data_IF_393640200578
#
_entry.id   IF_393640200578
#
_cell.length_a   1.000
_cell.length_b   1.000
_cell.length_c   1.000
_cell.angle_alpha   90.00
_cell.angle_beta   90.00
_cell.angle_gamma   90.00
#
_symmetry.space_group_name_H-M   'P 1'
#
loop_
_entity.id
_entity.type
_entity.pdbx_description
1 polymer ?
#
# COMPACT_ATOMS: atom_id res chain seq x y z
N UNK A 1 -28.70 39.21 11.97
CA UNK A 1 -28.58 37.32 12.65
C UNK A 1 -28.43 36.26 12.06
N UNK A 2 -29.59 36.39 11.21
CA UNK A 2 -29.66 34.75 10.22
C UNK A 2 -29.02 34.72 9.27
N UNK A 3 -28.51 35.30 8.97
CA UNK A 3 -27.73 35.50 7.62
C UNK A 3 -26.41 35.05 8.25
N UNK A 4 -25.49 35.44 9.44
CA UNK A 4 -24.30 34.90 9.75
C UNK A 4 -24.56 34.00 10.47
N UNK A 5 -25.78 33.36 10.95
CA UNK A 5 -26.07 32.13 11.36
C UNK A 5 -25.81 30.94 10.50
N UNK A 6 -26.25 31.14 9.35
CA UNK A 6 -26.29 30.54 7.90
C UNK A 6 -24.74 30.63 7.42
N UNK A 7 -24.20 31.29 7.48
CA UNK A 7 -22.65 31.16 7.18
C UNK A 7 -21.97 30.94 7.54
N UNK A 8 -21.70 30.95 9.32
CA UNK A 8 -21.15 30.11 10.04
C UNK A 8 -21.67 28.55 10.30
N UNK A 9 -22.53 27.94 9.97
CA UNK A 9 -23.37 26.82 9.75
C UNK A 9 -22.89 25.97 8.31
N UNK A 10 -22.77 26.89 7.05
CA UNK A 10 -22.35 26.52 6.09
C UNK A 10 -20.72 25.99 5.93
N UNK A 11 -20.01 27.56 6.97
CA UNK A 11 -18.51 27.35 7.10
C UNK A 11 -17.95 26.10 7.87
N UNK A 12 -19.01 25.83 8.66
CA UNK A 12 -18.29 24.32 10.08
C UNK A 12 -18.41 23.09 9.10
N UNK A 13 -19.64 23.54 8.23
CA UNK A 13 -19.78 21.74 7.12
C UNK A 13 -18.79 21.87 6.59
N UNK A 14 -18.08 22.99 5.71
CA UNK A 14 -17.14 23.06 5.01
C UNK A 14 -16.10 22.60 4.95
N UNK A 15 -15.60 23.08 7.15
CA UNK A 15 -14.30 22.80 7.39
C UNK A 15 -13.94 21.50 7.33
N UNK A 16 -15.43 20.22 8.20
CA UNK A 16 -15.33 19.28 7.92
C UNK A 16 -15.35 18.36 6.89
N UNK A 17 -15.68 18.67 6.00
CA UNK A 17 -15.31 18.06 4.74
C UNK A 17 -14.10 18.15 4.37
N UNK A 18 -13.29 18.89 4.69
CA UNK A 18 -11.80 19.49 4.58
C UNK A 18 -10.89 18.52 5.27
N UNK A 19 -11.37 18.25 6.78
CA UNK A 19 -10.78 17.57 7.79
C UNK A 19 -11.02 15.84 7.05
N UNK A 20 -12.14 15.33 6.50
CA UNK A 20 -12.66 14.01 6.21
C UNK A 20 -11.17 14.12 4.51
N UNK A 21 -11.58 14.69 3.85
CA UNK A 21 -10.48 14.19 3.17
C UNK A 21 -8.82 14.78 3.32
N UNK A 22 -8.41 15.47 4.14
CA UNK A 22 -6.90 15.76 5.20
C UNK A 22 -7.00 13.89 5.45
N UNK A 23 -7.44 13.56 6.35
CA UNK A 23 -7.74 11.95 6.97
C UNK A 23 -7.79 11.12 5.51
N UNK A 24 -8.33 10.75 4.62
CA UNK A 24 -8.33 10.28 3.50
C UNK A 24 -6.95 10.59 2.99
N UNK A 25 -6.53 11.65 2.42
CA UNK A 25 -5.40 11.63 2.26
C UNK A 25 -4.23 11.18 3.04
N UNK A 26 -4.07 11.59 4.63
CA UNK A 26 -2.63 10.64 5.04
C UNK A 26 -3.06 9.34 4.92
N UNK A 27 -4.05 8.51 4.79
CA UNK A 27 -4.35 7.01 4.72
C UNK A 27 -3.55 6.75 2.98
N UNK A 28 -3.90 7.33 2.15
CA UNK A 28 -3.64 7.68 1.04
C UNK A 28 -1.99 7.46 1.24
N UNK A 29 -1.16 8.38 1.43
CA UNK A 29 0.16 8.70 2.14
C UNK A 29 0.31 7.31 2.52
N UNK A 30 0.15 6.86 3.74
CA UNK A 30 0.65 5.30 4.42
C UNK A 30 0.49 4.17 3.52
N UNK A 31 -0.47 4.00 2.54
CA UNK A 31 -0.34 3.30 1.47
C UNK A 31 0.59 3.62 0.46
N UNK A 32 0.66 4.66 -0.19
CA UNK A 32 1.91 4.97 -0.94
C UNK A 32 3.16 4.86 -0.52
N UNK A 33 3.48 5.13 0.96
CA UNK A 33 4.80 4.34 1.69
C UNK A 33 4.82 3.00 1.67
N UNK A 34 4.09 2.40 1.99
CA UNK A 34 4.10 0.72 1.55
C UNK A 34 4.66 0.47 0.00
N UNK A 35 3.59 1.15 -0.39
CA UNK A 35 3.99 0.55 -2.09
C UNK A 35 5.89 1.17 -2.47
N UNK A 36 5.58 2.14 -2.01
CA UNK A 36 7.46 2.84 -2.27
C UNK A 36 8.32 1.94 -1.14
N UNK A 37 7.99 1.49 0.03
CA UNK A 37 9.05 0.67 0.31
C UNK A 37 9.10 -0.97 -0.17
N UNK A 38 8.47 -1.10 -0.76
CA UNK A 38 8.59 -2.46 -2.16
C UNK A 38 8.99 -2.19 -3.01
N UNK A 39 9.09 -0.85 -3.63
CA UNK A 39 10.28 0.04 -4.57
C UNK A 39 11.07 -0.19 -4.20
N UNK A 40 11.63 0.49 -3.36
CA UNK A 40 13.24 0.48 -2.57
C UNK A 40 13.86 -0.67 -2.52
N UNK A 41 12.75 -1.68 -1.73
CA UNK A 41 13.66 -2.95 -1.70
C UNK A 41 13.90 -3.52 -3.40
N UNK A 42 13.14 -3.57 -4.46
CA UNK A 42 13.32 -3.43 -5.81
C UNK A 42 14.85 -2.71 -6.40
N UNK A 43 14.80 -1.77 -6.26
CA UNK A 43 15.82 -0.77 -6.30
C UNK A 43 17.33 -1.16 -5.73
N UNK A 44 17.17 -1.56 -4.36
CA UNK A 44 18.54 -1.82 -3.72
C UNK A 44 19.31 -3.25 -4.47
N UNK A 45 17.91 -4.12 -4.25
CA UNK A 45 18.26 -5.17 -5.74
C UNK A 45 18.89 -4.86 -6.79
N UNK A 46 18.54 -4.12 -7.35
CA UNK A 46 18.85 -3.51 -8.61
C UNK A 46 20.20 -3.00 -8.77
N UNK A 47 20.28 -2.04 -7.80
CA UNK A 47 22.08 -1.38 -7.37
C UNK A 47 22.73 -2.73 -7.01
N UNK A 48 22.96 -3.81 -6.25
CA UNK A 48 23.62 -4.57 -5.54
C UNK A 48 23.68 -5.36 -6.88
N UNK A 49 22.47 -6.02 -8.13
CA UNK A 49 22.75 -6.57 -9.25
C UNK A 49 24.14 -5.89 -10.10
N UNK A 50 23.80 -4.68 -10.55
CA UNK A 50 24.12 -3.93 -11.32
C UNK A 50 26.22 -3.44 -10.75
N UNK A 51 26.23 -3.50 -9.42
CA UNK A 51 27.54 -3.31 -8.85
C UNK A 51 28.24 -4.65 -9.27
N UNK A 52 27.54 -6.01 -8.93
CA UNK A 52 28.45 -7.40 -9.06
C UNK A 52 28.84 -7.40 -10.21
N UNK A 53 28.25 -7.13 -10.94
CA UNK A 53 28.56 -7.47 -12.82
C UNK A 53 29.46 -6.20 -12.96
N UNK A 54 29.52 -5.50 -12.65
CA UNK A 54 30.49 -4.21 -13.09
C UNK A 54 31.47 -4.64 -13.90
N UNK A 55 32.27 -5.50 -13.16
CA UNK A 55 33.50 -5.68 -13.67
C UNK A 55 33.38 -6.44 -14.33
N UNK A 56 32.82 -7.57 -14.86
CA UNK A 56 32.62 -8.62 -15.49
C UNK A 56 31.93 -8.41 -17.36
N UNK A 57 31.92 -7.66 -18.11
CA UNK A 57 32.05 -7.59 -19.64
C UNK A 57 31.30 -6.75 -20.55
N UNK A 58 31.50 -6.57 -21.30
CA UNK A 58 30.90 -5.69 -22.49
C UNK A 58 29.68 -6.27 -23.37
N UNK A 59 29.64 -7.87 -23.15
CA UNK A 59 28.65 -8.73 -23.80
C UNK A 59 27.69 -8.60 -22.73
N UNK A 60 27.45 -8.56 -21.66
CA UNK A 60 26.97 -8.48 -20.54
C UNK A 60 25.97 -6.73 -20.55
N UNK A 61 26.25 -6.20 -21.28
CA UNK A 61 25.14 -5.04 -20.82
C UNK A 61 23.81 -5.39 -21.37
N UNK A 62 23.40 -5.59 -22.62
CA UNK A 62 22.51 -6.28 -22.85
C UNK A 62 21.81 -7.00 -22.00
N UNK A 63 22.24 -8.11 -21.48
CA UNK A 63 21.93 -9.10 -20.36
C UNK A 63 21.80 -8.11 -19.05
N UNK A 64 22.48 -6.95 -18.69
CA UNK A 64 21.86 -6.29 -17.36
C UNK A 64 20.85 -5.25 -17.85
N UNK A 65 21.00 -4.68 -19.27
CA UNK A 65 20.23 -3.74 -19.33
C UNK A 65 18.61 -4.80 -19.37
N UNK A 66 18.43 -5.89 -19.75
CA UNK A 66 17.22 -6.48 -19.53
C UNK A 66 16.99 -7.16 -18.20
N UNK A 67 17.91 -7.58 -17.30
CA UNK A 67 17.54 -7.99 -16.14
C UNK A 67 17.14 -6.24 -15.19
N UNK A 68 18.03 -5.55 -15.55
CA UNK A 68 17.16 -4.31 -14.67
C UNK A 68 16.26 -3.20 -15.27
N UNK A 69 16.01 -3.85 -16.06
CA UNK A 69 14.75 -3.59 -16.66
C UNK A 69 13.43 -4.18 -16.49
N UNK A 70 13.64 -5.14 -17.87
CA UNK A 70 12.55 -6.31 -18.14
C UNK A 70 12.22 -7.42 -17.05
N UNK A 71 13.54 -7.80 -16.27
CA UNK A 71 13.55 -8.86 -15.39
C UNK A 71 12.65 -8.14 -13.90
N UNK A 72 13.58 -6.55 -13.60
CA UNK A 72 12.99 -6.00 -12.45
C UNK A 72 11.27 -5.64 -12.67
N UNK A 73 11.00 -5.47 -13.70
CA UNK A 73 9.44 -4.95 -14.44
C UNK A 73 8.42 -6.17 -13.89
N UNK A 74 9.06 -7.34 -14.24
CA UNK A 74 8.40 -8.67 -14.54
C UNK A 74 8.67 -9.13 -13.23
N UNK A 75 9.45 -8.86 -12.23
CA UNK A 75 9.50 -9.68 -10.59
C UNK A 75 8.55 -8.44 -9.68
N UNK A 76 8.41 -7.27 -10.15
CA UNK A 76 7.29 -6.79 -9.66
C UNK A 76 5.55 -6.52 -10.30
N UNK A 77 5.50 -6.86 -11.48
CA UNK A 77 4.76 -7.40 -11.97
C UNK A 77 4.06 -8.35 -11.00
N UNK A 78 4.79 -10.07 -11.00
CA UNK A 78 4.54 -11.01 -10.35
C UNK A 78 4.40 -10.49 -8.56
N UNK A 79 4.79 -10.16 -8.21
CA UNK A 79 4.90 -9.44 -6.70
C UNK A 79 3.00 -8.95 -6.46
N UNK A 80 2.98 -7.79 -7.42
CA UNK A 80 1.43 -7.09 -7.66
C UNK A 80 0.34 -8.24 -7.96
N UNK A 81 0.53 -8.95 -8.80
CA UNK A 81 -0.89 -9.82 -9.16
C UNK A 81 -0.19 -11.56 -8.15
N UNK A 82 0.14 -11.45 -7.05
CA UNK A 82 0.14 -12.50 -6.09
C UNK A 82 -1.11 -12.25 -5.49
N UNK A 83 -1.84 -13.53 -5.23
CA UNK A 83 -3.02 -13.99 -4.71
C UNK A 83 -3.17 -13.42 -2.99
N UNK A 84 -1.94 -13.26 -2.73
CA UNK A 84 -1.85 -12.95 -1.06
C UNK A 84 -1.72 -11.42 -1.19
N UNK A 85 -0.76 -10.77 -2.19
CA UNK A 85 -0.73 -9.47 -2.04
C UNK A 85 -2.66 -8.88 -2.54
N UNK A 86 -2.86 -9.48 -3.30
CA UNK A 86 -4.43 -8.84 -3.95
C UNK A 86 -5.23 -8.83 -2.89
N UNK A 87 -5.75 -10.03 -1.62
CA UNK A 87 -5.98 -10.32 -0.82
C UNK A 87 -5.91 -9.63 0.01
N UNK A 88 -4.59 -9.42 0.47
CA UNK A 88 -4.30 -8.76 1.57
C UNK A 88 -4.52 -7.14 1.37
N UNK A 89 -4.26 -6.34 -0.32
CA UNK A 89 -4.93 -4.76 -0.15
C UNK A 89 -6.18 -4.98 -0.69
N UNK A 90 -7.07 -5.77 -0.74
CA UNK A 90 -8.63 -5.65 -0.80
C UNK A 90 -9.43 -6.13 0.21
N UNK A 91 -8.79 -6.51 1.44
CA UNK A 91 -8.86 -6.40 2.80
C UNK A 91 -8.28 -5.02 3.14
N UNK A 92 -7.28 -4.78 3.31
CA UNK A 92 -6.70 -3.16 3.51
C UNK A 92 -8.01 -2.09 3.02
N UNK A 93 -8.13 -1.94 1.79
CA UNK A 93 -9.05 -1.44 1.20
C UNK A 93 -10.50 -1.67 1.61
N UNK A 94 -10.75 -2.91 2.00
CA UNK A 94 -12.72 -2.94 2.66
C UNK A 94 -12.56 -2.46 3.96
N UNK A 95 -11.27 -2.71 5.11
CA UNK A 95 -11.10 -2.49 6.21
C UNK A 95 -10.94 -0.61 6.18
N UNK A 96 -10.15 0.55 5.56
CA UNK A 96 -10.17 1.72 5.24
C UNK A 96 -11.41 2.11 4.54
N UNK A 97 -12.49 1.73 3.48
CA UNK A 97 -14.16 2.23 3.37
C UNK A 97 -14.60 2.11 5.00
N UNK A 98 -14.53 0.71 5.52
CA UNK A 98 -15.57 0.87 6.61
C UNK A 98 -15.46 1.22 7.76
N UNK A 99 -14.06 1.34 8.04
CA UNK A 99 -13.55 2.38 9.15
C UNK A 99 -14.03 4.37 8.80
N UNK A 100 -13.17 4.74 7.11
CA UNK A 100 -13.78 5.76 6.96
C UNK A 100 -15.57 6.67 7.20
N UNK A 101 -16.35 5.40 6.65
CA UNK A 101 -17.78 5.41 7.15
C UNK A 101 -17.98 5.73 8.29
N UNK A 102 -17.73 5.29 9.18
CA UNK A 102 -17.83 5.04 10.67
C UNK A 102 -17.35 6.32 11.61
N UNK A 103 -16.07 7.10 10.70
CA UNK A 103 -15.52 8.35 11.42
C UNK A 103 -16.28 8.95 10.52
N UNK A 104 -16.87 9.43 9.81
CA UNK A 104 -17.49 9.91 8.83
C UNK A 104 -19.03 10.04 10.30
N UNK A 105 -19.76 9.39 10.46
CA UNK A 105 -20.74 8.96 11.17
C UNK A 105 -20.94 9.23 12.68
N UNK A 106 -19.56 9.02 12.70
CA UNK A 106 -19.05 9.53 14.05
C UNK A 106 -19.09 10.75 14.32
N UNK A 107 -18.68 11.64 13.22
CA UNK A 107 -18.51 13.24 12.89
C UNK A 107 -20.17 13.77 13.10
N UNK A 108 -20.71 13.68 12.75
CA UNK A 108 -22.24 13.84 12.14
C UNK A 108 -22.97 14.03 13.38
N UNK A 109 -22.83 12.69 14.43
CA UNK A 109 -23.25 12.33 15.74
C UNK A 109 -22.78 13.50 16.23
N UNK A 110 -21.42 13.81 16.25
CA UNK A 110 -21.37 14.81 17.34
C UNK A 110 -21.77 16.00 16.90
N UNK A 111 -22.13 16.27 15.56
CA UNK A 111 -22.34 17.56 15.19
C UNK A 111 -23.95 17.91 15.27
N UNK A 112 -24.77 17.19 15.73
CA UNK A 112 -26.15 17.01 15.72
C UNK A 112 -26.51 16.84 16.81
N UNK A 113 -26.95 17.84 17.62
CA UNK A 113 -27.30 17.42 19.44
C UNK A 113 -28.91 16.95 19.14
N UNK A 114 -29.23 15.95 18.95
CA UNK A 114 -30.52 15.72 19.77
C UNK A 114 -30.58 14.32 18.93
N UNK A 115 -30.45 13.21 20.23
CA UNK A 115 -30.75 11.92 20.51
C UNK A 115 -29.90 10.42 19.94
N UNK A 116 -28.87 10.95 18.82
CA UNK A 116 -27.86 10.27 18.68
C UNK A 116 -26.52 10.32 19.93
N UNK A 117 -25.82 9.02 20.31
CA UNK A 117 -24.35 9.05 21.32
C UNK A 117 -23.57 8.18 20.30
N UNK A 118 -22.15 9.10 20.65
CA UNK A 118 -21.08 8.35 19.99
C UNK A 118 -20.94 6.60 20.57
N UNK A 119 -22.11 6.07 21.06
CA UNK A 119 -21.68 5.24 21.90
C UNK A 119 -22.15 3.94 20.84
N UNK A 120 -23.61 4.93 19.89
CA UNK A 120 -24.11 4.25 18.34
C UNK A 120 -23.06 3.81 17.71
N UNK A 121 -22.57 4.52 17.03
CA UNK A 121 -21.23 4.26 16.31
C UNK A 121 -20.48 3.43 16.70
N UNK A 122 -20.06 3.40 17.80
CA UNK A 122 -18.42 2.30 18.03
C UNK A 122 -19.28 1.21 18.16
N UNK A 123 -20.76 0.99 18.54
CA UNK A 123 -21.54 -0.51 18.64
C UNK A 123 -21.56 -1.32 17.16
N UNK A 124 -21.48 -0.22 16.33
CA UNK A 124 -21.74 -0.80 14.80
C UNK A 124 -20.45 -1.25 14.45
N UNK A 125 -19.59 -1.30 14.52
CA UNK A 125 -17.95 -2.20 14.48
C UNK A 125 -17.23 -2.02 15.56
N UNK A 126 -17.10 -2.07 16.66
CA UNK A 126 -15.60 -1.45 18.16
C UNK A 126 -14.41 -1.87 17.36
N UNK A 127 -14.42 -2.86 16.71
CA UNK A 127 -12.79 -2.82 16.36
C UNK A 127 -12.40 -2.88 15.11
N UNK A 128 -13.24 -1.86 14.17
CA UNK A 128 -13.05 -0.88 13.19
C UNK A 128 -11.20 -0.48 12.40
N UNK A 129 -10.69 0.53 14.03
CA UNK A 129 -10.09 0.53 13.98
C UNK A 129 -8.64 -0.20 13.90
N UNK A 130 -9.05 -1.24 14.97
CA UNK A 130 -7.59 -2.55 15.29
C UNK A 130 -7.96 -2.94 14.11
N UNK A 131 -9.13 -3.71 13.53
CA UNK A 131 -8.67 -4.29 11.98
C UNK A 131 -8.69 -3.68 10.65
N UNK A 132 -8.66 -2.34 10.84
CA UNK A 132 -7.68 -1.11 9.62
C UNK A 132 -5.96 -1.66 9.81
N UNK A 133 -5.88 -1.09 11.33
CA UNK A 133 -4.64 -1.22 11.54
C UNK A 133 -4.08 -2.83 11.23
N UNK A 134 -4.55 -3.24 11.54
CA UNK A 134 -4.52 -5.05 11.41
C UNK A 134 -3.94 -5.86 10.01
N UNK A 135 -5.11 -4.96 9.36
CA UNK A 135 -5.33 -4.71 7.47
C UNK A 135 -3.98 -4.15 7.22
N UNK A 136 -3.79 -3.19 6.91
CA UNK A 136 -2.90 -2.63 7.07
C UNK A 136 -1.58 -3.10 7.01
N UNK A 137 -0.81 -3.87 7.99
CA UNK A 137 0.32 -4.44 8.74
C UNK A 137 0.36 -5.67 8.11
N UNK A 138 -0.91 -5.89 7.92
CA UNK A 138 -0.89 -7.45 6.96
C UNK A 138 0.25 -6.86 5.19
N UNK A 139 -0.76 -6.06 4.87
CA UNK A 139 -0.29 -5.79 3.77
C UNK A 139 1.44 -5.31 3.50
N UNK A 140 1.52 -4.29 4.80
CA UNK A 140 3.07 -4.24 4.56
C UNK A 140 4.00 -5.06 4.89
N UNK A 141 3.94 -6.51 5.74
CA UNK A 141 4.39 -7.38 6.18
C UNK A 141 4.30 -9.07 5.14
N UNK A 142 4.17 -8.36 3.73
CA UNK A 142 3.54 -9.53 2.94
C UNK A 142 4.87 -9.87 2.59
N UNK A 143 5.35 -10.95 2.60
CA UNK A 143 6.54 -11.72 2.54
C UNK A 143 5.93 -12.50 0.85
N UNK A 144 6.42 -11.94 -0.38
CA UNK A 144 6.51 -12.33 -1.24
C UNK A 144 8.25 -13.14 -1.75
N UNK A 145 7.46 -14.69 -1.82
CA UNK A 145 8.07 -15.48 -2.35
C UNK A 145 9.34 -15.48 -3.42
N UNK A 146 8.95 -14.65 -4.55
CA UNK A 146 10.28 -14.32 -5.09
C UNK A 146 11.20 -13.11 -4.95
N UNK A 147 10.68 -12.22 -3.66
CA UNK A 147 11.72 -11.32 -3.60
C UNK A 147 12.23 -11.87 -2.52
N UNK A 148 11.93 -12.56 -1.86
CA UNK A 148 12.75 -13.38 -0.49
C UNK A 148 14.07 -14.18 -1.82
N UNK A 149 13.26 -15.10 -2.61
CA UNK A 149 14.42 -16.02 -3.34
C UNK A 149 15.03 -15.33 -4.06
N UNK A 150 14.84 -13.84 -4.65
CA UNK A 150 15.91 -13.23 -5.47
C UNK A 150 16.86 -13.17 -4.57
N UNK A 151 16.26 -12.30 -2.86
CA UNK A 151 17.08 -11.68 -1.83
C UNK A 151 18.03 -12.87 -1.46
N UNK A 152 17.78 -14.10 -1.84
CA UNK A 152 18.29 -15.37 -0.85
C UNK A 152 19.43 -15.76 -2.18
N UNK A 153 19.37 -15.62 -3.42
CA UNK A 153 20.16 -15.85 -4.53
C UNK A 153 21.03 -14.51 -4.74
N UNK A 154 21.13 -13.39 -4.36
CA UNK A 154 21.64 -12.22 -4.72
C UNK A 154 23.06 -12.40 -5.04
N UNK A 155 23.49 -13.59 -4.24
CA UNK A 155 25.15 -13.59 -5.11
C UNK A 155 25.42 -14.88 -6.09
N UNK A 156 24.47 -15.64 -6.23
CA UNK A 156 23.78 -16.49 -7.61
C UNK A 156 24.37 -16.10 -8.72
N UNK A 157 24.70 -17.08 -10.01
CA UNK A 157 25.37 -16.22 -11.35
C UNK A 157 23.96 -15.89 -11.89
N UNK A 158 24.17 -15.19 -13.19
CA UNK A 158 23.31 -14.33 -13.90
C UNK A 158 22.19 -15.26 -14.37
N UNK A 159 22.54 -16.63 -15.16
CA UNK A 159 21.74 -17.21 -15.23
C UNK A 159 21.10 -18.43 -14.69
N UNK A 160 21.03 -18.40 -13.14
CA UNK A 160 20.21 -18.57 -11.96
C UNK A 160 19.10 -17.49 -11.70
N UNK A 161 19.72 -16.06 -11.63
CA UNK A 161 18.56 -14.84 -11.19
C UNK A 161 17.80 -14.77 -12.27
N UNK A 162 18.39 -15.17 -13.82
CA UNK A 162 17.18 -15.07 -14.85
C UNK A 162 16.49 -16.15 -14.94
N UNK A 163 16.81 -17.24 -14.32
CA UNK A 163 15.46 -18.66 -14.12
C UNK A 163 14.90 -18.52 -13.62
N UNK A 164 15.39 -17.71 -11.95
CA UNK A 164 13.85 -16.88 -10.99
C UNK A 164 13.14 -16.54 -11.12
N UNK A 165 13.83 -15.24 -11.98
CA UNK A 165 12.99 -14.53 -13.23
C UNK A 165 12.15 -14.85 -14.08
N UNK A 166 12.53 -15.77 -14.63
CA UNK A 166 11.63 -16.76 -16.16
C UNK A 166 11.31 -17.73 -15.90
N UNK A 167 10.75 -18.18 -14.42
CA UNK A 167 8.93 -18.97 -14.19
C UNK A 167 8.00 -18.33 -14.92
N UNK A 168 7.92 -18.47 -15.86
CA UNK A 168 6.60 -18.47 -16.73
C UNK A 168 5.88 -19.82 -16.35
N UNK A 169 5.13 -19.14 -15.33
CA UNK A 169 4.16 -19.70 -14.62
C UNK A 169 3.53 -21.63 -14.63
N UNK A 170 4.21 -22.67 -13.95
CA UNK A 170 3.89 -23.65 -13.80
C UNK A 170 3.24 -23.53 -12.39
N UNK A 171 2.05 -22.73 -11.97
CA UNK A 171 1.36 -22.57 -11.02
C UNK A 171 -0.27 -22.27 -11.55
#
# INVERSE_FOLDING_TARGET
ADQVHKLEVASSGLQEKLSHYDNLTERLEEFQDAQLKLYADFVDMALHLEEKFYPHMLTTIFGRQWLLTHGMELAITKCLHSSKYLSAHETAFGKAIEKGMQDGLAAEITHDVEGRVLADVAAYNPSADADYFSALQRLQNINFSLLAELRYNKNASVDTIMNILHLEDNL
#
